data_IF_142196299595
#
_entry.id   IF_142196299595
#
_cell.length_a   1.000
_cell.length_b   1.000
_cell.length_c   1.000
_cell.angle_alpha   90.00
_cell.angle_beta   90.00
_cell.angle_gamma   90.00
#
_symmetry.space_group_name_H-M   'P 1'
#
loop_
_entity.id
_entity.type
_entity.pdbx_description
1 polymer ?
#
# COMPACT_ATOMS: atom_id res chain seq x y z
N UNK A 1 30.63 54.72 5.89
CA UNK A 1 29.07 54.72 6.79
C UNK A 1 28.60 54.52 5.69
N UNK A 2 27.28 53.69 5.76
CA UNK A 2 25.97 53.58 4.49
C UNK A 2 25.20 54.88 5.28
N UNK A 3 24.88 56.16 4.89
CA UNK A 3 23.53 56.72 5.40
C UNK A 3 21.92 55.85 5.26
N UNK A 4 21.61 56.95 6.37
CA UNK A 4 20.26 55.99 6.68
C UNK A 4 19.22 55.68 5.82
N UNK A 5 19.34 56.98 4.68
CA UNK A 5 18.48 56.90 3.38
C UNK A 5 18.81 55.84 2.56
N UNK A 6 19.72 55.44 2.49
CA UNK A 6 19.75 54.01 1.49
C UNK A 6 19.10 53.03 2.81
N UNK A 7 19.04 52.76 3.68
CA UNK A 7 19.00 51.50 4.56
C UNK A 7 17.53 51.37 4.49
N UNK A 8 16.89 52.91 4.82
CA UNK A 8 15.62 52.60 4.50
C UNK A 8 14.72 52.55 2.82
N UNK A 9 15.71 52.84 1.95
CA UNK A 9 15.56 52.21 0.67
C UNK A 9 15.28 51.05 0.61
N UNK A 10 16.49 50.20 0.68
CA UNK A 10 16.82 48.62 1.05
C UNK A 10 15.89 48.44 1.16
N UNK A 11 15.50 48.22 2.85
CA UNK A 11 14.23 47.83 3.52
C UNK A 11 12.75 47.59 2.86
N UNK A 12 12.73 49.04 2.17
CA UNK A 12 11.14 49.47 1.19
C UNK A 12 11.55 48.47 0.03
N UNK A 13 12.32 48.50 -0.93
CA UNK A 13 12.75 47.37 -1.89
C UNK A 13 12.66 45.99 -1.34
N UNK A 14 13.51 45.40 -0.36
CA UNK A 14 12.86 43.66 0.33
C UNK A 14 11.80 43.80 0.30
N UNK A 15 11.28 44.48 0.98
CA UNK A 15 9.33 44.68 1.18
C UNK A 15 9.01 44.22 0.01
N UNK A 16 9.03 45.51 -1.06
CA UNK A 16 8.31 45.32 -2.20
C UNK A 16 8.43 43.96 -2.99
N UNK A 17 9.80 43.25 -2.74
CA UNK A 17 10.05 41.76 -3.73
C UNK A 17 9.43 41.20 -2.92
N UNK A 18 9.50 40.60 -1.39
CA UNK A 18 8.59 39.49 -0.79
C UNK A 18 6.97 40.14 -0.95
N UNK A 19 6.74 41.41 -1.10
CA UNK A 19 5.04 40.81 -1.43
C UNK A 19 5.20 40.78 -2.76
N UNK A 20 5.90 41.23 -3.95
CA UNK A 20 5.71 40.40 -5.19
C UNK A 20 5.79 38.89 -5.48
N UNK A 21 7.11 38.27 -4.59
CA UNK A 21 6.72 37.08 -4.35
C UNK A 21 5.75 36.24 -3.41
N UNK A 22 5.33 37.25 -2.54
CA UNK A 22 4.01 36.27 -1.83
C UNK A 22 3.02 36.16 -3.01
N UNK A 23 2.42 37.84 -3.76
CA UNK A 23 1.33 37.66 -4.46
C UNK A 23 1.30 36.78 -5.72
N UNK A 24 2.69 36.71 -6.46
CA UNK A 24 3.37 35.57 -7.49
C UNK A 24 2.50 33.97 -6.92
N UNK A 25 3.20 33.85 -5.92
CA UNK A 25 2.40 32.60 -4.97
C UNK A 25 1.31 32.38 -4.99
N UNK A 26 0.48 33.58 -4.33
CA UNK A 26 -0.40 33.87 -4.06
C UNK A 26 -1.69 33.42 -4.88
N UNK A 27 -1.14 33.79 -6.79
CA UNK A 27 -1.90 33.58 -7.79
C UNK A 27 -1.71 32.18 -8.47
N UNK A 28 -0.03 31.72 -7.99
CA UNK A 28 0.33 30.50 -8.71
C UNK A 28 -0.76 28.81 -7.82
N UNK A 29 -0.68 29.33 -6.70
CA UNK A 29 -2.06 28.41 -5.82
C UNK A 29 -3.14 28.60 -5.94
N UNK A 30 -3.81 29.79 -6.38
CA UNK A 30 -4.89 30.09 -6.78
C UNK A 30 -5.56 29.62 -7.56
N UNK A 31 -4.54 29.59 -9.39
CA UNK A 31 -4.58 29.17 -10.36
C UNK A 31 -4.27 27.68 -10.17
N UNK A 32 -3.71 27.10 -9.67
CA UNK A 32 -3.33 25.72 -9.69
C UNK A 32 -3.91 24.96 -8.28
N UNK A 33 -5.45 25.07 -8.01
CA UNK A 33 -6.09 24.72 -6.64
C UNK A 33 -5.87 23.27 -6.61
N UNK A 34 -5.46 22.57 -7.72
CA UNK A 34 -4.80 20.76 -7.18
C UNK A 34 -3.74 20.88 -6.28
N UNK A 35 -2.63 21.50 -5.97
CA UNK A 35 -2.41 22.01 -4.55
C UNK A 35 -2.53 22.26 -3.17
N UNK A 36 -3.88 22.89 -3.42
CA UNK A 36 -5.07 23.18 -2.34
C UNK A 36 -4.95 22.11 -1.91
N UNK A 37 -5.91 21.35 -2.46
CA UNK A 37 -6.38 20.44 -2.36
C UNK A 37 -6.30 19.47 -1.51
N UNK A 38 -4.80 19.19 -1.18
CA UNK A 38 -4.22 18.16 -0.21
C UNK A 38 -4.59 18.42 1.07
N UNK A 39 -5.41 19.91 1.76
CA UNK A 39 -5.62 19.10 2.90
C UNK A 39 -7.14 19.59 2.83
N UNK A 40 -8.26 18.99 3.88
CA UNK A 40 -9.43 19.44 4.61
C UNK A 40 -11.16 19.41 3.78
N UNK A 41 -11.75 18.20 3.62
CA UNK A 41 -13.22 18.53 4.04
C UNK A 41 -13.86 18.91 2.92
N UNK A 42 -14.77 17.64 2.81
CA UNK A 42 -16.14 17.46 2.53
C UNK A 42 -16.73 18.52 2.98
N UNK A 43 -17.48 18.65 1.92
CA UNK A 43 -19.17 18.53 1.90
C UNK A 43 -20.43 18.40 0.27
N UNK A 44 -20.98 17.65 0.30
CA UNK A 44 -22.06 17.61 -0.70
C UNK A 44 -22.65 18.55 -1.78
N UNK A 45 -23.35 18.06 -2.78
CA UNK A 45 -24.55 18.76 -3.79
C UNK A 45 -23.61 19.66 -4.61
N UNK A 46 -24.28 19.94 -5.89
CA UNK A 46 -25.47 19.50 -5.85
C UNK A 46 -25.48 18.89 -7.95
N UNK A 47 -26.81 18.52 -8.01
CA UNK A 47 -27.01 17.65 -9.77
C UNK A 47 -26.75 18.46 -10.88
N UNK A 48 -26.49 18.36 -11.80
CA UNK A 48 -27.11 18.75 -13.21
C UNK A 48 -26.97 17.66 -14.26
N UNK A 49 -27.89 17.20 -15.34
CA UNK A 49 -27.43 16.37 -16.37
C UNK A 49 -26.69 17.04 -17.95
N UNK A 50 -26.47 16.96 -18.43
CA UNK A 50 -26.57 15.32 -18.95
C UNK A 50 -24.82 15.44 -20.39
N UNK A 51 -24.35 14.94 -20.85
CA UNK A 51 -24.53 13.20 -21.38
C UNK A 51 -23.21 12.05 -21.71
N UNK A 52 -23.37 11.41 -22.41
CA UNK A 52 -22.38 10.43 -22.94
C UNK A 52 -20.99 11.20 -23.35
N UNK A 53 -19.63 9.91 -22.26
CA UNK A 53 -19.04 9.46 -22.84
C UNK A 53 -18.67 8.76 -22.10
N UNK A 54 -17.96 7.18 -22.36
CA UNK A 54 -17.99 6.07 -21.53
C UNK A 54 -16.40 6.38 -21.37
N UNK A 55 -16.03 6.86 -19.93
CA UNK A 55 -14.54 6.88 -19.62
C UNK A 55 -14.66 6.27 -18.09
N UNK A 56 -12.81 5.43 -17.97
CA UNK A 56 -12.72 4.68 -17.27
C UNK A 56 -12.83 5.66 -15.79
N UNK A 57 -13.78 5.67 -15.15
CA UNK A 57 -13.87 6.51 -13.93
C UNK A 57 -13.98 5.41 -12.47
N UNK A 58 -13.09 4.34 -12.65
CA UNK A 58 -13.12 3.64 -11.26
C UNK A 58 -13.63 4.92 -9.96
N UNK A 59 -15.07 4.66 -9.69
CA UNK A 59 -15.51 5.73 -8.64
C UNK A 59 -14.96 5.04 -7.43
N UNK A 60 -14.08 5.71 -6.11
CA UNK A 60 -13.59 4.84 -5.14
C UNK A 60 -14.72 5.03 -4.15
N UNK A 61 -15.24 3.67 -4.16
CA UNK A 61 -16.45 3.45 -3.23
C UNK A 61 -16.30 3.77 -1.93
N UNK A 62 -17.14 4.55 -1.17
CA UNK A 62 -16.80 4.90 0.00
C UNK A 62 -17.14 3.83 0.96
N UNK A 63 -16.60 2.93 1.32
CA UNK A 63 -16.34 1.69 2.24
C UNK A 63 -15.94 2.66 3.66
N UNK A 64 -16.82 3.26 4.55
CA UNK A 64 -16.48 4.10 5.56
C UNK A 64 -15.98 3.05 6.54
N UNK A 65 -14.96 2.28 6.10
CA UNK A 65 -13.82 1.22 7.30
C UNK A 65 -13.14 2.78 8.01
N UNK A 66 -13.32 2.82 9.20
CA UNK A 66 -12.57 3.84 10.11
C UNK A 66 -11.04 3.20 10.22
N UNK A 67 -10.22 3.88 9.68
CA UNK A 67 -8.95 3.07 9.57
C UNK A 67 -8.52 4.18 10.72
N UNK A 68 -8.01 3.65 12.08
CA UNK A 68 -7.56 4.17 13.13
C UNK A 68 -6.13 4.49 13.11
N UNK A 69 -5.59 3.76 12.13
CA UNK A 69 -3.36 4.11 12.00
C UNK A 69 -3.87 5.11 10.51
N UNK A 70 -2.18 5.43 10.45
CA UNK A 70 -1.90 6.10 9.47
C UNK A 70 -2.45 5.87 8.06
N UNK A 71 -3.22 6.65 7.48
CA UNK A 71 -3.09 5.92 6.23
C UNK A 71 -2.07 5.61 5.25
N UNK A 72 -1.96 4.07 4.83
CA UNK A 72 -0.24 4.35 3.83
C UNK A 72 -0.49 5.38 2.84
N UNK A 73 0.91 5.64 2.45
CA UNK A 73 1.08 7.00 1.32
C UNK A 73 0.52 5.87 0.29
N UNK A 74 0.20 6.79 -0.75
CA UNK A 74 0.24 6.55 -1.98
C UNK A 74 1.50 7.08 -2.61
N UNK A 75 2.27 6.41 -2.56
CA UNK A 75 3.52 6.10 -3.41
C UNK A 75 3.85 6.26 -4.83
N UNK A 76 3.86 7.74 -5.60
CA UNK A 76 3.77 7.82 -6.21
C UNK A 76 4.54 7.29 -7.55
N UNK A 77 5.75 6.16 -7.44
CA UNK A 77 5.77 5.16 -7.80
C UNK A 77 4.49 4.02 -8.13
N UNK A 78 3.84 3.97 -7.60
CA UNK A 78 2.66 3.11 -7.73
C UNK A 78 1.77 4.01 -9.29
N UNK A 79 1.31 4.98 -8.77
CA UNK A 79 0.77 5.78 -10.16
C UNK A 79 1.47 5.75 -11.52
N UNK A 80 0.75 5.32 -12.60
CA UNK A 80 1.48 5.91 -13.70
C UNK A 80 1.76 6.84 -14.02
N UNK A 81 3.05 7.66 -14.66
CA UNK A 81 3.37 9.05 -14.93
C UNK A 81 2.57 9.55 -16.06
N UNK A 82 2.61 7.96 -17.18
CA UNK A 82 1.89 8.51 -18.45
C UNK A 82 0.28 8.25 -18.36
N UNK A 83 -0.47 8.83 -18.85
CA UNK A 83 -2.25 8.35 -19.25
C UNK A 83 -2.25 8.19 -20.28
N UNK A 84 -1.23 7.49 -21.05
CA UNK A 84 -1.09 6.78 -22.51
C UNK A 84 -1.48 5.34 -22.15
N UNK A 85 -2.67 4.66 -22.42
CA UNK A 85 -3.10 3.23 -22.42
C UNK A 85 -2.24 2.52 -23.30
N UNK A 86 -1.50 3.50 -24.42
CA UNK A 86 -0.73 2.20 -25.73
C UNK A 86 0.55 2.23 -25.23
N UNK A 87 0.86 2.19 -24.47
CA UNK A 87 2.58 1.94 -24.37
C UNK A 87 2.69 0.64 -23.54
N UNK A 88 3.41 0.08 -24.92
CA UNK A 88 3.80 -1.36 -24.46
C UNK A 88 4.82 -1.47 -23.55
N UNK A 89 4.41 -2.92 -23.27
CA UNK A 89 5.20 -3.26 -21.81
C UNK A 89 6.50 -3.35 -21.72
N UNK A 90 7.18 -3.49 -22.94
CA UNK A 90 8.64 -3.96 -23.07
C UNK A 90 9.34 -2.61 -24.11
N UNK A 91 8.73 -1.33 -23.62
CA UNK A 91 9.48 0.31 -24.16
C UNK A 91 9.73 0.87 -22.94
N UNK A 92 11.03 1.59 -22.96
CA UNK A 92 11.54 2.73 -21.85
C UNK A 92 10.36 3.52 -21.34
N UNK A 93 9.19 3.86 -22.09
CA UNK A 93 8.45 4.68 -21.25
C UNK A 93 7.14 3.55 -20.88
N UNK A 94 7.35 2.71 -21.17
CA UNK A 94 6.86 1.36 -20.48
C UNK A 94 6.92 1.03 -19.10
N UNK A 95 8.86 0.98 -18.90
CA UNK A 95 9.02 1.31 -17.89
C UNK A 95 8.87 1.96 -16.35
N UNK A 96 9.01 3.29 -16.80
CA UNK A 96 8.76 4.14 -15.68
C UNK A 96 7.27 4.76 -15.82
N UNK A 97 6.60 4.71 -16.70
CA UNK A 97 5.28 5.36 -17.05
C UNK A 97 4.41 4.63 -16.90
N UNK A 98 4.51 3.03 -17.13
CA UNK A 98 3.41 2.31 -16.12
C UNK A 98 3.33 1.77 -14.91
N UNK A 99 2.34 2.11 -14.16
CA UNK A 99 2.89 2.13 -12.62
C UNK A 99 1.97 0.39 -12.58
N UNK A 100 1.52 0.25 -11.61
CA UNK A 100 0.84 -0.95 -11.33
C UNK A 100 -0.80 -0.99 -11.48
N UNK A 101 -0.82 -0.94 -12.49
CA UNK A 101 -2.12 -0.47 -13.58
C UNK A 101 -3.22 -1.39 -13.59
N UNK A 102 -2.87 -3.36 -13.11
CA UNK A 102 -3.53 -4.36 -13.21
C UNK A 102 -4.06 -4.44 -12.08
N UNK A 103 -5.01 -4.24 -11.19
CA UNK A 103 -5.72 -4.32 -9.80
C UNK A 103 -6.55 -5.90 -10.09
N UNK A 104 -6.17 -6.75 -9.42
CA UNK A 104 -6.88 -7.97 -8.71
C UNK A 104 -7.24 -8.34 -7.72
N UNK A 105 -8.87 -7.50 -7.42
CA UNK A 105 -9.18 -8.69 -5.94
C UNK A 105 -9.31 -10.13 -5.35
N UNK A 106 -8.35 -10.38 -5.08
CA UNK A 106 -7.97 -11.71 -4.54
C UNK A 106 -8.83 -12.22 -3.48
N UNK A 107 -9.26 -11.48 -2.51
CA UNK A 107 -10.19 -11.44 -1.24
C UNK A 107 -11.31 -10.24 -1.57
N UNK A 108 -12.06 -9.95 -1.98
CA UNK A 108 -13.45 -8.93 -1.62
C UNK A 108 -13.41 -8.92 -0.33
N UNK A 109 -13.97 -7.70 0.41
CA UNK A 109 -14.31 -7.26 1.60
C UNK A 109 -16.04 -7.00 1.13
N UNK A 110 -16.64 -8.23 2.56
CA UNK A 110 -18.15 -8.26 2.29
C UNK A 110 -18.43 -6.50 2.71
N UNK A 111 -19.89 -6.40 1.87
CA UNK A 111 -20.46 -5.07 2.63
C UNK A 111 -21.49 -4.92 4.46
N UNK A 112 -20.88 -6.22 4.64
CA UNK A 112 -21.62 -6.33 5.97
C UNK A 112 -21.03 -7.37 7.15
N UNK A 113 -20.38 -7.94 6.95
CA UNK A 113 -18.95 -8.69 7.51
C UNK A 113 -17.66 -8.03 7.87
N UNK A 114 -17.26 -8.23 8.56
CA UNK A 114 -15.95 -7.77 9.07
C UNK A 114 -15.03 -8.30 8.65
N UNK A 115 -15.25 -9.22 7.63
CA UNK A 115 -14.15 -9.95 6.92
C UNK A 115 -12.77 -9.28 6.38
N UNK A 116 -11.86 -9.83 6.67
CA UNK A 116 -10.42 -9.57 5.40
C UNK A 116 -10.32 -9.53 4.59
N UNK A 117 -9.41 -8.90 4.04
CA UNK A 117 -9.53 -8.79 2.35
C UNK A 117 -8.00 -8.62 2.04
N UNK A 118 -7.56 -9.13 0.27
CA UNK A 118 -6.62 -9.43 0.14
C UNK A 118 -6.80 -8.63 -1.54
N UNK A 119 -5.43 -7.60 -2.12
CA UNK A 119 -5.43 -7.49 -3.74
C UNK A 119 -3.87 -7.56 -3.67
N UNK A 120 -3.92 -7.39 -5.30
CA UNK A 120 -2.65 -7.25 -5.54
C UNK A 120 -2.94 -6.34 -7.01
N UNK A 121 -1.57 -5.25 -7.24
CA UNK A 121 -1.19 -4.96 -8.35
C UNK A 121 -0.57 -4.99 -9.15
N UNK A 122 -0.47 -5.32 -10.14
CA UNK A 122 0.21 -6.10 -11.30
C UNK A 122 0.88 -5.32 -12.06
N UNK A 123 2.10 -5.32 -12.70
CA UNK A 123 2.75 -4.08 -13.66
C UNK A 123 2.96 -4.85 -14.55
N UNK A 124 2.68 -5.37 -16.18
CA UNK A 124 2.86 -6.06 -16.99
C UNK A 124 4.42 -5.65 -17.42
N UNK A 125 4.61 -4.46 -17.42
CA UNK A 125 5.99 -4.22 -17.29
C UNK A 125 7.35 -4.38 -16.71
N UNK A 126 7.01 -4.82 -15.49
CA UNK A 126 8.00 -4.96 -14.25
C UNK A 126 7.69 -6.45 -14.21
N UNK A 127 6.62 -7.56 -14.35
CA UNK A 127 6.66 -8.70 -14.68
C UNK A 127 6.54 -8.83 -13.22
N UNK A 128 6.08 -8.05 -11.65
CA UNK A 128 6.08 -7.99 -10.48
C UNK A 128 4.83 -7.43 -10.02
N UNK A 129 4.31 -8.06 -8.77
CA UNK A 129 2.93 -7.11 -7.92
C UNK A 129 3.48 -6.87 -6.74
N UNK A 130 2.56 -6.06 -6.57
CA UNK A 130 2.53 -5.30 -5.08
C UNK A 130 0.86 -5.84 -4.32
N UNK A 131 1.10 -6.56 -2.93
CA UNK A 131 -0.25 -6.81 -3.01
C UNK A 131 -0.11 -6.15 -1.66
N UNK A 132 -1.55 -6.29 -1.21
CA UNK A 132 -1.98 -5.46 0.11
C UNK A 132 -3.46 -6.10 0.81
N UNK A 133 -3.52 -6.15 2.04
CA UNK A 133 -5.12 -7.04 2.90
C UNK A 133 -4.93 -6.14 4.03
N UNK A 134 -6.18 -6.34 4.40
CA UNK A 134 -6.34 -5.96 5.57
C UNK A 134 -7.18 -7.34 6.38
N UNK A 135 -6.90 -6.98 7.82
CA UNK A 135 -7.25 -8.43 8.97
C UNK A 135 -6.23 -9.26 8.99
N UNK A 136 -5.18 -9.40 8.76
CA UNK A 136 -4.23 -10.31 8.46
C UNK A 136 -3.52 -10.34 9.98
N UNK A 137 -3.31 -11.58 10.40
CA UNK A 137 -2.30 -11.96 11.45
C UNK A 137 -1.23 -12.65 10.48
N UNK A 138 0.40 -11.77 10.90
CA UNK A 138 1.30 -13.29 11.03
C UNK A 138 1.37 -13.80 12.51
N UNK A 139 1.83 -15.07 12.14
CA UNK A 139 2.47 -15.99 13.06
C UNK A 139 3.81 -16.44 13.14
N UNK A 140 4.42 -15.77 14.01
CA UNK A 140 6.23 -15.80 13.87
C UNK A 140 6.75 -17.55 13.88
N UNK A 141 5.94 -18.07 14.85
CA UNK A 141 6.38 -19.61 14.95
C UNK A 141 6.55 -20.31 13.77
N UNK A 142 5.98 -19.96 12.67
CA UNK A 142 5.97 -20.27 11.05
C UNK A 142 6.69 -20.02 10.34
N UNK A 143 7.36 -18.63 10.85
CA UNK A 143 8.59 -17.76 9.90
C UNK A 143 9.87 -18.30 10.04
N UNK A 144 10.63 -19.29 9.80
CA UNK A 144 11.70 -19.52 9.76
C UNK A 144 13.01 -18.40 9.33
N UNK A 145 13.91 -17.51 9.59
CA UNK A 145 14.94 -16.78 9.41
C UNK A 145 15.96 -16.83 10.26
N UNK A 146 17.05 -16.05 9.86
CA UNK A 146 18.24 -16.21 10.82
C UNK A 146 17.96 -15.36 11.51
N UNK A 147 18.15 -14.83 13.34
CA UNK A 147 18.01 -14.41 14.28
C UNK A 147 18.16 -12.81 13.31
N UNK A 148 19.16 -12.65 13.05
CA UNK A 148 20.18 -11.37 12.90
C UNK A 148 21.04 -11.11 14.08
N UNK A 149 22.08 -10.22 14.41
CA UNK A 149 23.01 -9.63 15.29
C UNK A 149 24.05 -10.87 15.85
N UNK A 150 23.72 -12.19 14.93
CA UNK A 150 24.84 -13.11 15.20
C UNK A 150 26.69 -12.66 15.11
N UNK A 151 27.53 -13.18 15.61
CA UNK A 151 28.91 -12.89 15.47
C UNK A 151 29.28 -13.16 14.32
N UNK A 152 30.13 -12.25 13.61
CA UNK A 152 30.43 -12.57 11.98
C UNK A 152 31.46 -13.92 12.05
N UNK A 153 32.02 -14.20 12.39
CA UNK A 153 32.81 -15.69 12.50
C UNK A 153 31.63 -17.36 12.62
N UNK A 154 30.37 -16.36 12.76
CA UNK A 154 29.16 -17.75 12.75
C UNK A 154 28.20 -17.29 11.84
N UNK A 155 28.55 -16.35 11.12
CA UNK A 155 27.87 -16.20 9.66
C UNK A 155 28.63 -16.02 8.32
N UNK A 156 29.83 -16.11 8.22
CA UNK A 156 30.60 -16.31 7.30
C UNK A 156 30.34 -17.31 6.42
N UNK A 157 30.40 -17.58 4.87
CA UNK A 157 30.01 -19.05 4.35
C UNK A 157 29.03 -19.12 4.40
N UNK A 158 27.52 -19.18 5.33
CA UNK A 158 26.19 -19.04 4.71
C UNK A 158 25.88 -18.61 3.60
N UNK A 159 24.78 -19.53 3.20
CA UNK A 159 24.19 -18.94 1.83
C UNK A 159 22.94 -17.82 1.95
N UNK A 160 22.78 -16.96 0.89
CA UNK A 160 21.69 -15.90 0.91
C UNK A 160 20.42 -17.15 1.27
N UNK A 161 20.37 -18.00 0.44
CA UNK A 161 19.32 -18.59 0.68
C UNK A 161 19.15 -19.14 1.99
N UNK A 162 19.79 -19.14 2.90
CA UNK A 162 19.83 -20.15 4.54
C UNK A 162 19.52 -18.58 5.26
N UNK A 163 19.83 -17.61 4.83
CA UNK A 163 19.09 -16.30 5.87
C UNK A 163 18.03 -15.71 5.71
N UNK A 164 17.34 -15.89 4.18
CA UNK A 164 16.25 -15.67 3.65
C UNK A 164 14.72 -16.14 4.18
N UNK A 165 13.90 -15.53 4.54
CA UNK A 165 12.90 -16.04 5.65
C UNK A 165 11.44 -17.33 5.14
N UNK A 166 11.46 -18.47 5.59
CA UNK A 166 10.93 -19.70 5.18
C UNK A 166 9.35 -19.59 5.80
N UNK A 167 8.66 -19.45 4.91
CA UNK A 167 7.02 -19.40 5.32
C UNK A 167 6.15 -20.69 5.35
N UNK A 168 5.83 -21.07 6.14
CA UNK A 168 5.10 -22.43 6.49
C UNK A 168 3.80 -22.57 5.96
N UNK A 169 3.00 -23.21 6.29
CA UNK A 169 1.57 -22.97 5.76
C UNK A 169 0.72 -22.18 6.99
N UNK A 170 -0.14 -21.25 6.59
CA UNK A 170 -0.38 -20.50 7.66
C UNK A 170 0.12 -19.47 8.49
N UNK A 171 1.47 -19.12 8.27
CA UNK A 171 2.74 -18.30 8.53
C UNK A 171 2.21 -16.77 8.52
N UNK A 172 1.06 -16.46 7.48
CA UNK A 172 0.28 -15.67 7.70
C UNK A 172 -1.77 -16.22 7.51
N UNK A 173 -2.08 -15.40 8.23
CA UNK A 173 -3.77 -15.75 8.25
C UNK A 173 -4.55 -14.55 8.27
N UNK A 174 -5.78 -15.14 7.43
CA UNK A 174 -6.90 -13.55 7.77
C UNK A 174 -7.91 -14.21 7.73
N UNK A 175 -8.58 -13.66 8.49
CA UNK A 175 -10.24 -13.64 8.89
C UNK A 175 -11.20 -13.51 8.15
N UNK A 176 -11.73 -14.34 7.73
CA UNK A 176 -13.43 -14.96 7.20
C UNK A 176 -14.50 -15.88 7.87
N UNK A 177 -15.72 -14.64 7.90
CA UNK A 177 -16.83 -15.41 7.97
C UNK A 177 -17.11 -16.59 7.44
N UNK A 178 -17.05 -16.49 6.06
CA UNK A 178 -17.97 -17.59 5.17
C UNK A 178 -16.92 -17.97 4.45
N UNK A 179 -17.38 -19.11 3.58
CA UNK A 179 -16.59 -19.68 2.31
C UNK A 179 -15.60 -20.85 3.15
N UNK A 180 -15.59 -21.25 4.41
CA UNK A 180 -14.66 -22.50 5.18
C UNK A 180 -15.59 -23.33 5.61
N UNK A 181 -15.88 -24.68 5.06
CA UNK A 181 -16.85 -26.09 5.60
C UNK A 181 -16.50 -25.59 6.99
N UNK A 182 -17.51 -26.74 7.06
CA UNK A 182 -18.08 -27.50 8.68
C UNK A 182 -16.35 -28.44 8.51
N UNK A 183 -15.71 -28.24 9.31
CA UNK A 183 -14.52 -29.50 9.18
C UNK A 183 -13.41 -28.97 8.86
N UNK A 184 -13.58 -27.74 7.73
CA UNK A 184 -12.01 -27.00 7.41
C UNK A 184 -11.45 -26.51 8.12
N UNK A 185 -10.27 -27.06 8.20
CA UNK A 185 -8.73 -26.67 8.99
C UNK A 185 -8.56 -24.99 8.40
N UNK A 186 -9.16 -24.65 6.99
CA UNK A 186 -8.90 -23.14 6.73
C UNK A 186 -8.52 -23.56 5.40
N UNK A 187 -8.47 -22.41 4.51
CA UNK A 187 -7.94 -22.67 2.90
C UNK A 187 -7.25 -21.85 2.55
N UNK A 188 -5.90 -22.39 1.35
CA UNK A 188 -5.65 -21.05 0.54
C UNK A 188 -5.82 -20.09 0.64
N UNK A 189 -5.45 -18.77 0.34
CA UNK A 189 -5.91 -17.86 -0.59
C UNK A 189 -5.91 -17.29 -1.83
N UNK A 190 -4.71 -17.88 -2.28
CA UNK A 190 -3.98 -18.50 -3.65
C UNK A 190 -3.66 -19.73 -3.92
N UNK A 191 -4.09 -19.86 -5.61
CA UNK A 191 -3.38 -20.84 -5.97
C UNK A 191 -1.91 -20.84 -7.22
N UNK A 192 -1.67 -22.18 -7.42
CA UNK A 192 -0.37 -22.27 -8.30
C UNK A 192 -0.51 -21.40 -9.55
N UNK A 193 -1.56 -21.50 -10.31
CA UNK A 193 -2.13 -20.61 -11.57
C UNK A 193 -2.04 -19.28 -11.28
N UNK A 194 -2.49 -18.48 -9.84
CA UNK A 194 -3.00 -17.24 -9.71
C UNK A 194 -1.17 -16.95 -9.61
N UNK A 195 -0.09 -17.58 -8.77
CA UNK A 195 1.06 -17.30 -8.41
C UNK A 195 1.78 -17.41 -9.75
N UNK A 196 1.45 -18.21 -10.60
CA UNK A 196 2.11 -18.00 -12.27
C UNK A 196 1.94 -16.99 -12.79
N UNK A 197 0.94 -16.23 -12.39
CA UNK A 197 0.45 -15.60 -13.64
C UNK A 197 1.00 -13.97 -12.79
N UNK A 198 1.09 -13.69 -11.53
CA UNK A 198 0.98 -12.56 -10.97
C UNK A 198 2.49 -12.67 -10.40
N UNK A 199 2.61 -13.75 -9.54
CA UNK A 199 3.85 -13.66 -8.70
C UNK A 199 4.95 -14.61 -9.72
N UNK A 200 5.56 -14.74 -10.67
CA UNK A 200 6.36 -15.77 -11.27
C UNK A 200 7.62 -15.85 -11.01
N UNK A 201 8.87 -17.05 -11.34
CA UNK A 201 9.50 -16.66 -10.41
C UNK A 201 10.43 -16.09 -11.17
N UNK A 202 11.28 -15.17 -10.62
CA UNK A 202 12.12 -14.13 -11.42
C UNK A 202 13.46 -14.99 -11.33
N UNK A 203 14.31 -14.11 -11.52
CA UNK A 203 16.22 -14.35 -11.34
C UNK A 203 17.07 -15.15 -10.04
N UNK A 204 15.90 -15.36 -9.30
CA UNK A 204 16.25 -16.14 -7.91
C UNK A 204 15.63 -17.26 -7.77
N UNK A 205 16.78 -18.15 -7.33
CA UNK A 205 16.44 -19.40 -6.75
C UNK A 205 15.08 -19.78 -5.57
N UNK A 206 15.28 -18.72 -4.99
CA UNK A 206 14.22 -18.73 -3.89
C UNK A 206 13.22 -17.91 -3.71
N UNK A 207 12.54 -17.18 -4.53
CA UNK A 207 11.23 -15.99 -4.18
C UNK A 207 10.24 -15.97 -3.13
N UNK A 208 11.24 -15.42 -2.03
CA UNK A 208 10.27 -15.60 -0.68
C UNK A 208 8.84 -14.68 -0.95
N UNK A 209 8.99 -14.20 -1.52
CA UNK A 209 7.16 -13.15 -1.66
C UNK A 209 5.99 -14.54 -2.07
N UNK A 210 6.57 -15.02 -3.22
CA UNK A 210 5.95 -15.97 -3.80
C UNK A 210 5.02 -16.95 -2.72
N UNK A 211 6.20 -17.71 -1.98
CA UNK A 211 6.64 -18.89 -0.86
C UNK A 211 5.55 -18.39 0.29
N UNK A 212 5.69 -16.40 0.78
CA UNK A 212 4.95 -15.89 1.33
C UNK A 212 3.66 -15.56 0.97
N UNK A 213 2.78 -15.63 -0.25
CA UNK A 213 1.49 -15.36 -0.43
C UNK A 213 0.96 -17.30 -0.88
N UNK A 214 2.02 -18.18 -0.98
CA UNK A 214 1.29 -19.56 -0.56
C UNK A 214 1.39 -20.10 0.41
N UNK A 215 1.81 -19.05 1.35
CA UNK A 215 1.41 -19.30 3.09
C UNK A 215 0.16 -19.09 3.57
N UNK A 216 -0.41 -18.11 3.03
CA UNK A 216 -1.15 -17.56 3.38
C UNK A 216 -2.69 -18.45 3.86
N UNK A 217 -3.12 -18.52 4.79
CA UNK A 217 -4.54 -19.04 5.23
C UNK A 217 -5.52 -18.54 5.69
N UNK A 218 -6.94 -18.38 5.24
CA UNK A 218 -8.17 -18.36 5.11
C UNK A 218 -8.38 -19.34 6.67
N UNK A 219 -8.81 -18.59 7.78
CA UNK A 219 -9.24 -18.80 9.09
C UNK A 219 -10.53 -18.23 9.34
N UNK A 220 -10.97 -18.92 10.13
CA UNK A 220 -12.80 -18.28 11.13
C UNK A 220 -12.07 -17.11 12.10
N UNK A 221 -13.23 -16.52 12.58
CA UNK A 221 -13.17 -15.53 13.78
C UNK A 221 -12.59 -16.09 14.71
N UNK A 222 -13.04 -17.17 15.28
CA UNK A 222 -13.10 -18.32 16.48
C UNK A 222 -11.25 -18.85 16.64
N UNK A 223 -10.33 -18.71 15.20
CA UNK A 223 -9.37 -19.08 14.76
C UNK A 223 -7.91 -18.30 14.94
N UNK A 224 -8.97 -16.98 14.87
CA UNK A 224 -7.98 -15.61 14.33
C UNK A 224 -7.83 -14.76 15.89
N UNK A 225 -7.13 -15.52 16.65
CA UNK A 225 -6.70 -14.44 17.92
C UNK A 225 -5.57 -13.66 17.51
N UNK A 226 -5.42 -12.67 17.92
CA UNK A 226 -4.04 -11.74 18.29
C UNK A 226 -3.61 -11.19 19.70
N UNK A 227 -2.79 -12.12 19.67
CA UNK A 227 -1.89 -12.50 20.78
C UNK A 227 -0.99 -11.30 21.62
N UNK A 228 -0.86 -10.37 20.30
CA UNK A 228 0.06 -9.69 20.45
C UNK A 228 -0.63 -8.36 20.86
N UNK A 229 -0.68 -7.86 22.65
CA UNK A 229 -0.72 -6.39 22.78
C UNK A 229 0.13 -5.74 22.96
N UNK A 230 1.01 -4.85 22.42
CA UNK A 230 1.86 -4.26 23.02
C UNK A 230 1.73 -3.58 24.45
N UNK A 231 2.66 -3.73 25.72
CA UNK A 231 2.20 -3.40 27.14
C UNK A 231 2.04 -1.71 27.03
N UNK A 232 1.73 -0.96 26.71
CA UNK A 232 1.72 0.46 26.15
C UNK A 232 1.34 0.88 27.75
N UNK A 233 1.56 1.78 28.57
CA UNK A 233 0.94 2.33 30.05
C UNK A 233 -0.70 2.24 30.12
N UNK A 234 -1.81 2.00 29.17
CA UNK A 234 -2.76 1.62 29.50
C UNK A 234 -3.72 0.72 28.77
N UNK A 235 -4.74 -0.47 30.05
CA UNK A 235 -4.96 -1.48 29.64
C UNK A 235 -6.83 -1.15 29.39
N UNK A 236 -7.34 0.12 29.41
CA UNK A 236 -8.50 -0.41 29.13
C UNK A 236 -9.28 0.56 27.61
N UNK A 237 -8.07 -0.30 26.45
CA UNK A 237 -8.61 0.22 24.83
C UNK A 237 -8.27 -1.42 24.10
N UNK A 238 -9.25 -1.74 24.38
CA UNK A 238 -9.74 -3.07 23.85
C UNK A 238 -9.84 -2.66 21.91
N UNK A 239 -9.05 -1.98 21.58
CA UNK A 239 -8.56 -1.51 19.89
C UNK A 239 -8.68 -2.96 19.54
N UNK A 240 -9.82 -3.54 18.34
CA UNK A 240 -9.41 -4.10 17.65
C UNK A 240 -8.55 -3.91 16.41
N UNK A 241 -7.41 -3.09 15.99
CA UNK A 241 -6.74 -2.93 15.14
C UNK A 241 -6.79 -3.74 14.07
N UNK A 242 -7.28 -2.55 12.87
CA UNK A 242 -7.27 -3.22 11.57
C UNK A 242 -5.93 -3.57 10.69
N UNK A 243 -5.34 -4.70 11.23
CA UNK A 243 -4.03 -5.04 10.73
C UNK A 243 -3.58 -5.00 9.33
N UNK A 244 -2.83 -3.82 8.68
CA UNK A 244 -2.58 -3.88 6.65
C UNK A 244 -1.71 -4.05 6.52
N UNK A 245 -1.57 -5.48 6.00
CA UNK A 245 0.64 -5.50 5.53
C UNK A 245 0.19 -5.19 4.29
N UNK A 246 1.65 -4.65 3.63
CA UNK A 246 2.03 -4.36 1.84
C UNK A 246 3.20 -5.57 2.06
N UNK A 247 2.87 -6.05 0.86
CA UNK A 247 3.61 -7.21 0.08
C UNK A 247 3.78 -6.81 -1.29
N UNK A 248 5.34 -6.82 -1.78
CA UNK A 248 6.00 -6.11 -2.59
C UNK A 248 6.81 -7.29 -3.02
N UNK A 249 6.27 -7.85 -3.91
CA UNK A 249 6.69 -8.75 -4.59
C UNK A 249 7.73 -8.48 -6.28
#
# INVERSE_FOLDING_TARGET
>A
MMSSRRKGFLLKFLLFLFALNSISLFFYFSSNPALLFLHSKHSSTTKIQDTHSSSLTQNPQKSNFYFHGKPWPILPSYLPWTLNPNIHSKSCEGYFGNGFNQRIDVLKPQKRSVDGWFRCFYSETLVSSICEGGRIRMNLDKINMSMGGENLETVIGRGEVEELPNFKWGAFEIEVSEGIGKGEKGRKLVNTEFLDQYVPYGNVDRHTMRSLLDSIRLVKPDEFNCDEKEKGPNPDSGNNEDNHILFGA
#
